data_IF_465442698770
#
_entry.id   IF_465442698770
#
_cell.length_a   1.000
_cell.length_b   1.000
_cell.length_c   1.000
_cell.angle_alpha   90.00
_cell.angle_beta   90.00
_cell.angle_gamma   90.00
#
_symmetry.space_group_name_H-M   'P 1'
#
loop_
_entity.id
_entity.type
_entity.pdbx_description
1 polymer ?
#
# COMPACT_ATOMS: atom_id res chain seq x y z
N UNK A 1 -4.10 -9.72 2.64
CA UNK A 1 -3.87 -8.45 3.77
C UNK A 1 -4.74 -9.38 4.89
N UNK A 2 -5.50 -9.39 5.65
CA UNK A 2 -5.90 -10.38 6.96
C UNK A 2 -5.23 -11.78 7.00
N UNK A 3 -5.85 -12.53 6.22
CA UNK A 3 -5.11 -14.19 6.34
C UNK A 3 -3.20 -14.11 6.19
N UNK A 4 -3.41 -12.58 5.33
CA UNK A 4 -1.22 -12.74 5.17
C UNK A 4 -0.90 -12.20 6.28
N UNK A 5 -1.33 -11.73 7.30
CA UNK A 5 -0.76 -11.15 8.42
C UNK A 5 -1.37 -12.24 9.26
N UNK A 6 -1.98 -12.47 9.96
CA UNK A 6 -2.28 -13.60 10.27
C UNK A 6 -1.38 -15.07 10.36
N UNK A 7 -0.94 -15.29 9.29
CA UNK A 7 0.10 -16.37 8.72
C UNK A 7 1.40 -15.87 8.93
N UNK A 8 1.68 -14.60 8.49
CA UNK A 8 3.00 -13.42 8.91
C UNK A 8 3.30 -13.91 10.81
N UNK A 9 1.96 -13.65 10.92
CA UNK A 9 2.29 -13.84 12.79
C UNK A 9 2.47 -15.19 13.51
N UNK A 10 1.65 -16.51 12.77
CA UNK A 10 2.05 -17.90 13.39
C UNK A 10 3.18 -17.98 12.90
N UNK A 11 3.48 -17.74 11.70
CA UNK A 11 4.60 -18.66 11.16
C UNK A 11 6.15 -17.76 12.32
N UNK A 12 5.89 -16.12 12.55
CA UNK A 12 6.87 -15.77 12.98
C UNK A 12 7.06 -16.34 14.83
N UNK A 13 6.07 -16.45 15.12
CA UNK A 13 5.72 -17.14 16.51
C UNK A 13 5.90 -18.38 17.09
N UNK A 14 5.88 -19.29 15.86
CA UNK A 14 6.17 -20.84 15.99
C UNK A 14 7.36 -20.99 15.05
N UNK A 15 8.72 -20.01 14.97
CA UNK A 15 10.19 -20.06 14.49
C UNK A 15 10.99 -19.79 15.77
N UNK A 16 11.53 -21.32 16.08
CA UNK A 16 12.37 -20.66 16.76
C UNK A 16 14.18 -19.30 16.84
N UNK A 17 14.02 -19.10 15.54
CA UNK A 17 14.82 -18.01 14.85
C UNK A 17 14.21 -16.81 15.43
N UNK A 18 14.94 -16.23 15.75
CA UNK A 18 14.41 -14.59 16.43
C UNK A 18 14.90 -13.55 14.78
N UNK A 19 15.56 -14.01 14.35
CA UNK A 19 15.48 -13.26 12.55
C UNK A 19 14.29 -13.16 12.59
N UNK A 20 13.14 -14.25 12.57
CA UNK A 20 12.58 -14.55 11.66
C UNK A 20 10.93 -13.61 12.40
N UNK A 21 11.23 -13.40 13.73
CA UNK A 21 10.51 -13.20 14.49
C UNK A 21 10.43 -11.34 14.12
N UNK A 22 11.67 -11.01 14.70
CA UNK A 22 11.90 -9.37 14.15
C UNK A 22 11.38 -8.93 13.12
N UNK A 23 11.45 -9.61 11.45
CA UNK A 23 10.68 -9.76 10.47
C UNK A 23 9.43 -9.33 10.40
N UNK A 24 8.95 -10.46 11.32
CA UNK A 24 7.10 -10.75 11.55
C UNK A 24 6.76 -9.20 11.99
N UNK A 25 7.52 -8.51 13.12
CA UNK A 25 6.63 -7.64 13.49
C UNK A 25 7.24 -6.66 13.09
N UNK A 26 8.06 -6.25 11.93
CA UNK A 26 8.34 -5.29 11.37
C UNK A 26 7.44 -5.19 10.56
N UNK A 27 7.48 -5.99 9.47
CA UNK A 27 6.24 -6.50 8.66
C UNK A 27 4.71 -6.18 9.50
N UNK A 28 4.33 -6.26 10.39
CA UNK A 28 3.05 -5.59 10.85
C UNK A 28 3.19 -4.40 11.04
N UNK A 29 4.38 -3.36 11.47
CA UNK A 29 4.25 -2.12 11.42
C UNK A 29 4.22 -1.09 10.05
N UNK A 30 4.80 -1.91 8.75
CA UNK A 30 4.54 -1.94 7.66
C UNK A 30 2.94 -1.91 6.99
N UNK A 31 2.31 -3.10 7.70
CA UNK A 31 1.14 -3.66 6.97
C UNK A 31 0.26 -2.21 7.74
N UNK A 32 0.41 -1.66 9.34
CA UNK A 32 -0.25 -0.69 9.62
C UNK A 32 0.05 0.36 9.14
N UNK A 33 1.25 0.70 8.64
CA UNK A 33 1.18 1.86 8.04
C UNK A 33 0.80 1.74 6.38
N UNK A 34 0.84 0.83 5.50
CA UNK A 34 -0.06 0.64 4.58
C UNK A 34 -2.00 0.79 4.97
N UNK A 35 -2.34 0.19 5.90
CA UNK A 35 -3.40 0.49 6.15
C UNK A 35 -3.89 2.46 6.29
N UNK A 36 -2.98 2.70 6.78
CA UNK A 36 -2.91 4.29 6.99
C UNK A 36 -2.76 5.05 5.86
N UNK A 37 -2.16 4.64 5.21
CA UNK A 37 -2.12 5.56 3.86
C UNK A 37 -3.36 5.28 3.13
N UNK A 38 -3.52 3.82 2.75
CA UNK A 38 -5.02 3.29 1.96
C UNK A 38 -6.45 4.45 2.93
N UNK A 39 -5.98 4.55 4.05
CA UNK A 39 -7.25 4.94 4.84
C UNK A 39 -7.36 6.59 4.14
N UNK A 40 -5.96 7.36 4.21
CA UNK A 40 -5.74 9.25 3.56
C UNK A 40 -5.84 9.11 1.85
N UNK A 41 -5.41 7.78 1.50
CA UNK A 41 -5.64 8.22 -0.28
C UNK A 41 -7.37 8.49 -0.46
N UNK A 42 -8.34 7.91 0.11
CA UNK A 42 -9.49 8.24 -0.47
C UNK A 42 -9.98 9.81 -0.36
N UNK A 43 -10.23 10.42 0.77
CA UNK A 43 -10.40 11.90 1.21
C UNK A 43 -9.24 12.40 0.36
N UNK A 44 -7.87 12.43 0.40
CA UNK A 44 -6.81 13.11 -0.22
C UNK A 44 -6.88 13.36 -1.91
N UNK A 45 -7.77 11.69 -2.78
CA UNK A 45 -8.25 12.01 -3.89
C UNK A 45 -9.65 12.37 -3.78
N UNK A 46 -10.52 12.40 -3.65
CA UNK A 46 -11.75 12.61 -3.89
C UNK A 46 -12.26 13.50 -3.20
N UNK A 47 -12.11 13.94 -1.90
CA UNK A 47 -12.30 14.77 -0.69
C UNK A 47 -11.56 16.29 -1.21
N UNK A 48 -10.39 16.09 -1.20
CA UNK A 48 -9.58 17.32 -1.68
C UNK A 48 -9.35 17.82 -2.78
N UNK A 49 -9.80 16.96 -3.69
CA UNK A 49 -9.48 17.18 -5.17
C UNK A 49 -7.71 17.45 -5.34
N UNK A 50 -6.93 17.19 -4.71
CA UNK A 50 -5.69 17.10 -5.01
C UNK A 50 -4.37 15.92 -5.94
N UNK A 51 -4.44 15.62 -7.12
CA UNK A 51 -4.25 15.31 -8.06
C UNK A 51 -2.77 14.75 -7.56
N UNK A 52 -2.25 16.01 -7.20
CA UNK A 52 -0.32 15.70 -7.15
C UNK A 52 -0.43 14.85 -5.19
N UNK A 53 -0.63 15.19 -4.37
CA UNK A 53 -1.07 15.08 -3.40
C UNK A 53 -1.66 13.58 -3.17
N UNK A 54 -2.42 12.77 -3.61
CA UNK A 54 -2.86 11.48 -4.23
C UNK A 54 -2.34 10.68 -4.68
N UNK A 55 -1.42 11.63 -6.00
CA UNK A 55 -0.21 10.53 -6.59
C UNK A 55 0.88 10.07 -5.70
N UNK A 56 1.08 11.11 -5.20
CA UNK A 56 2.62 10.98 -3.82
C UNK A 56 2.17 9.76 -2.96
N UNK A 57 0.97 9.70 -2.47
CA UNK A 57 0.19 9.12 -1.15
C UNK A 57 0.31 7.69 -2.21
N UNK A 58 -0.18 7.54 -3.08
CA UNK A 58 -0.40 6.18 -3.73
C UNK A 58 0.95 5.62 -4.22
N UNK A 59 2.03 6.13 -4.07
CA UNK A 59 3.20 5.90 -4.87
C UNK A 59 3.79 5.33 -3.62
N UNK A 60 3.65 6.05 -2.60
CA UNK A 60 4.18 5.61 -1.24
C UNK A 60 3.55 4.23 -0.54
N UNK A 61 2.13 4.41 -0.80
CA UNK A 61 1.17 3.28 -0.52
C UNK A 61 2.05 1.99 -1.45
N UNK A 62 2.05 2.32 -2.51
CA UNK A 62 2.67 1.15 -3.35
C UNK A 62 4.24 0.15 -2.86
N UNK A 63 4.94 1.59 -2.70
CA UNK A 63 6.22 1.59 -2.38
C UNK A 63 6.26 0.71 -1.19
N UNK A 64 5.66 0.67 -0.12
CA UNK A 64 5.41 0.27 1.64
C UNK A 64 5.13 -1.20 1.06
N UNK A 65 3.58 -1.72 0.00
CA UNK A 65 3.40 -2.79 0.06
C UNK A 65 4.53 -3.58 -0.71
N UNK A 66 5.20 -3.08 -1.50
CA UNK A 66 6.17 -3.56 -2.25
C UNK A 66 7.34 -4.41 -1.15
N UNK A 67 7.77 -3.43 -0.28
CA UNK A 67 8.51 -3.97 0.87
C UNK A 67 8.10 -4.76 1.80
N UNK A 68 6.71 -4.08 2.41
CA UNK A 68 5.98 -5.41 3.01
C UNK A 68 5.90 -6.83 2.53
N UNK A 69 5.67 -7.14 0.83
CA UNK A 69 5.70 -7.99 -0.06
C UNK A 69 6.67 -8.71 0.41
N UNK A 70 8.30 -8.24 0.31
CA UNK A 70 9.61 -8.78 0.18
C UNK A 70 10.11 -9.12 1.74
N UNK A 71 9.20 -8.48 2.66
CA UNK A 71 9.50 -8.47 3.90
C UNK A 71 8.92 -9.92 4.13
N UNK A 72 7.26 -9.68 3.91
CA UNK A 72 7.11 -11.10 4.10
C UNK A 72 7.25 -12.60 3.45
N UNK A 73 7.58 -12.14 2.22
CA UNK A 73 7.67 -13.71 1.40
C UNK A 73 9.19 -13.90 1.57
N UNK A 74 10.06 -13.08 2.52
CA UNK A 74 11.52 -13.63 3.52
C UNK A 74 11.04 -14.66 4.50
N UNK A 75 10.02 -14.58 4.93
CA UNK A 75 9.39 -15.24 5.88
C UNK A 75 8.71 -16.63 5.23
N UNK A 76 7.78 -16.17 4.60
CA UNK A 76 6.96 -17.69 3.82
C UNK A 76 6.72 -17.13 2.44
N UNK A 77 6.83 -17.88 1.23
CA UNK A 77 6.42 -17.65 0.31
C UNK A 77 5.52 -17.46 -0.21
N UNK A 78 4.43 -18.02 0.29
CA UNK A 78 3.07 -17.86 0.51
C UNK A 78 2.35 -16.64 0.66
N UNK A 79 3.01 -16.14 1.83
CA UNK A 79 2.32 -14.97 2.12
C UNK A 79 2.62 -13.59 1.38
N UNK A 80 4.38 -14.08 0.78
CA UNK A 80 4.47 -13.10 -0.98
C UNK A 80 3.33 -13.12 -2.26
N UNK A 81 3.11 -14.27 -2.22
CA UNK A 81 1.94 -14.53 -3.71
C UNK A 81 0.32 -13.94 -2.77
N UNK A 82 -0.21 -14.05 -2.14
CA UNK A 82 -1.22 -13.87 -1.30
C UNK A 82 -1.23 -12.00 -1.99
N UNK A 83 -0.17 -11.01 -1.53
CA UNK A 83 -0.12 -9.83 -1.78
C UNK A 83 0.88 -9.29 -3.06
N UNK A 84 0.47 -10.67 -4.29
CA UNK A 84 0.99 -10.24 -5.76
C UNK A 84 -0.37 -9.30 -6.43
N UNK A 85 -1.65 -10.14 -6.03
CA UNK A 85 -2.91 -9.17 -6.79
C UNK A 85 -2.82 -8.27 -5.97
N UNK A 86 -2.37 -7.77 -5.08
CA UNK A 86 -2.89 -6.38 -4.52
C UNK A 86 -1.87 -5.69 -5.00
N UNK A 87 -0.74 -5.73 -5.18
CA UNK A 87 0.73 -4.79 -5.49
C UNK A 87 0.12 -4.71 -7.36
N UNK A 88 -0.86 -5.49 -8.14
CA UNK A 88 -0.91 -5.22 -9.54
C UNK A 88 -2.12 -4.74 -9.50
N UNK A 89 -3.46 -4.54 -8.41
CA UNK A 89 -4.12 -3.76 -8.23
C UNK A 89 -3.50 -2.28 -8.01
N UNK A 90 -2.43 -1.78 -7.10
CA UNK A 90 -1.89 -0.79 -6.36
C UNK A 90 -1.22 0.18 -7.72
N UNK A 91 -0.58 -0.87 -8.46
CA UNK A 91 0.42 -0.54 -9.88
C UNK A 91 -0.75 -0.22 -11.05
N UNK A 92 -2.19 -0.58 -10.90
CA UNK A 92 -3.25 -0.15 -11.78
C UNK A 92 -3.95 1.34 -11.34
N UNK A 93 -3.99 1.33 -9.69
CA UNK A 93 -4.70 2.73 -9.18
C UNK A 93 -3.61 3.81 -9.15
N UNK A 94 -2.10 3.39 -9.20
CA UNK A 94 -0.82 4.31 -9.26
C UNK A 94 -1.28 4.99 -10.84
N UNK A 95 -1.28 4.31 -12.13
CA UNK A 95 -1.58 4.58 -13.21
C UNK A 95 -2.74 5.58 -13.64
N UNK A 96 -3.72 4.85 -12.66
CA UNK A 96 -5.27 5.88 -12.62
C UNK A 96 -5.06 6.93 -12.01
N UNK A 97 -4.24 7.29 -11.30
CA UNK A 97 -3.90 8.59 -10.39
C UNK A 97 -3.49 9.53 -11.02
N UNK A 98 -2.09 8.89 -11.84
CA UNK A 98 -1.11 9.39 -12.53
C UNK A 98 -1.61 10.18 -13.97
N UNK A 99 -1.98 9.13 -14.67
CA UNK A 99 -3.01 9.35 -16.33
C UNK A 99 -4.22 10.38 -15.71
N UNK A 100 -5.31 10.14 -14.54
CA UNK A 100 -5.83 11.40 -14.20
C UNK A 100 -5.48 11.89 -14.13
N UNK A 101 -4.35 13.01 -13.04
CA UNK A 101 -3.71 13.91 -13.00
C UNK A 101 -2.96 14.79 -14.08
N UNK A 102 -2.43 13.72 -15.32
CA UNK A 102 -1.82 14.45 -16.68
C UNK A 102 -2.92 14.80 -17.66
N UNK A 103 -3.97 14.19 -17.71
CA UNK A 103 -4.92 14.67 -18.45
C UNK A 103 -5.92 15.79 -17.89
N UNK A 104 -5.51 16.33 -16.39
CA UNK A 104 -6.58 16.95 -15.85
C UNK A 104 -5.55 18.19 -15.43
N UNK A 105 -4.38 18.29 -16.14
CA UNK A 105 -3.00 19.13 -15.97
C UNK A 105 -2.50 19.55 -14.47
N UNK A 106 -2.86 18.22 -13.75
CA UNK A 106 -2.60 18.49 -12.15
C UNK A 106 -3.59 19.19 -11.55
N UNK A 107 -4.49 19.63 -12.00
CA UNK A 107 -5.23 21.23 -11.52
C UNK A 107 -6.64 20.45 -11.40
N UNK A 108 -7.27 19.95 -10.44
CA UNK A 108 -8.86 19.35 -10.21
C UNK A 108 -9.58 20.59 -9.66
N UNK A 109 -8.61 21.65 -9.62
CA UNK A 109 -9.46 22.97 -8.81
C UNK A 109 -10.41 23.70 -9.51
N UNK A 110 -10.44 23.82 -11.38
CA UNK A 110 -10.65 24.47 -12.12
C UNK A 110 -12.13 23.85 -11.98
N UNK A 111 -12.22 22.16 -11.91
CA UNK A 111 -13.39 21.34 -12.11
C UNK A 111 -13.79 21.18 -10.56
N UNK A 112 -13.78 21.61 -9.80
CA UNK A 112 -14.79 21.80 -7.97
C UNK A 112 -14.82 23.46 -8.01
N UNK A 113 -13.98 24.21 -8.31
CA UNK A 113 -15.16 25.76 -8.01
C UNK A 113 -15.64 26.37 -9.30
N UNK A 114 -16.51 24.98 -10.00
CA UNK A 114 -18.01 25.52 -10.73
C UNK A 114 -18.83 25.49 -9.60
N UNK A 115 -19.25 26.60 -9.10
CA UNK A 115 -20.07 27.17 -8.62
C UNK A 115 -20.09 28.64 -7.91
#
# INVERSE_FOLDING_TARGET
MGYTAYRAYTTGASSANPHTVSLALHGATLYSIQLGLNLLWTPLYFGLGQPIAASVDILALGGTLAYLTSVWGQVDPVCGWLLAPYLGWVSFATYLCIGSGYLNNWDFKSIMKKD
#
